data_IF_550241195301
#
_entry.id   IF_550241195301
#
_cell.length_a   1.000
_cell.length_b   1.000
_cell.length_c   1.000
_cell.angle_alpha   90.00
_cell.angle_beta   90.00
_cell.angle_gamma   90.00
#
_symmetry.space_group_name_H-M   'P 1'
#
loop_
_entity.id
_entity.type
_entity.pdbx_description
1 polymer ?
#
# COMPACT_ATOMS: atom_id res chain seq x y z
N UNK A 1 -37.64 -10.52 7.00
CA UNK A 1 -37.29 -10.15 5.41
C UNK A 1 -35.64 -10.14 5.51
N UNK A 2 -35.15 -11.24 4.69
CA UNK A 2 -33.09 -10.80 5.05
C UNK A 2 -32.53 -10.62 3.83
N UNK A 3 -32.78 -10.01 2.46
CA UNK A 3 -33.09 -9.78 1.39
C UNK A 3 -31.85 -7.97 0.78
N UNK A 4 -30.56 -8.70 0.58
CA UNK A 4 -29.48 -7.61 0.13
C UNK A 4 -30.06 -6.84 -0.58
N UNK A 5 -30.04 -5.15 -0.31
CA UNK A 5 -30.29 -3.95 -1.01
C UNK A 5 -29.41 -4.00 -2.56
N UNK A 6 -28.32 -4.82 -2.58
CA UNK A 6 -27.62 -5.18 -3.95
C UNK A 6 -26.96 -6.33 -3.53
N UNK A 7 -26.54 -6.96 -5.17
CA UNK A 7 -25.39 -8.64 -4.82
C UNK A 7 -24.51 -7.86 -6.39
N UNK A 8 -23.26 -8.14 -6.19
CA UNK A 8 -22.35 -7.97 -7.06
C UNK A 8 -22.40 -8.94 -8.26
N UNK A 9 -22.29 -8.91 -9.37
CA UNK A 9 -22.41 -9.76 -10.37
C UNK A 9 -21.26 -10.74 -10.48
N UNK A 10 -21.79 -12.22 -10.54
CA UNK A 10 -20.25 -12.85 -10.57
C UNK A 10 -19.21 -12.78 -11.63
N UNK A 11 -19.35 -11.88 -12.12
CA UNK A 11 -18.32 -11.15 -13.62
C UNK A 11 -17.84 -10.27 -12.89
N UNK A 12 -17.86 -9.92 -12.05
CA UNK A 12 -17.66 -8.23 -11.13
C UNK A 12 -16.44 -9.14 -10.38
N UNK A 13 -17.56 -10.23 -9.39
CA UNK A 13 -16.83 -10.89 -7.90
C UNK A 13 -15.63 -11.69 -9.00
N UNK A 14 -15.37 -12.28 -9.80
CA UNK A 14 -14.19 -13.27 -10.78
C UNK A 14 -13.44 -12.06 -11.50
N UNK A 15 -13.55 -10.67 -11.39
CA UNK A 15 -12.34 -10.00 -11.83
C UNK A 15 -11.95 -9.13 -10.64
N UNK A 16 -12.15 -9.34 -9.05
CA UNK A 16 -12.05 -8.30 -8.10
C UNK A 16 -10.37 -9.14 -7.99
N UNK A 17 -9.72 -8.12 -7.61
CA UNK A 17 -8.57 -7.95 -6.85
C UNK A 17 -8.66 -9.43 -5.76
N UNK A 18 -9.43 -9.47 -4.70
CA UNK A 18 -9.93 -10.12 -4.03
C UNK A 18 -9.62 -11.62 -4.40
N UNK A 19 -10.43 -12.04 -5.15
CA UNK A 19 -10.95 -13.02 -5.86
C UNK A 19 -9.11 -14.11 -6.71
N UNK A 20 -8.99 -13.06 -7.23
CA UNK A 20 -7.02 -12.68 -7.88
C UNK A 20 -6.41 -13.30 -6.68
N UNK A 21 -6.20 -12.35 -5.53
CA UNK A 21 -5.33 -12.67 -4.47
C UNK A 21 -5.98 -13.90 -3.75
N UNK A 22 -6.72 -14.13 -3.82
CA UNK A 22 -7.50 -15.55 -2.95
C UNK A 22 -6.88 -16.45 -3.71
N UNK A 23 -6.92 -16.96 -5.22
CA UNK A 23 -6.48 -17.81 -5.91
C UNK A 23 -4.66 -17.78 -5.79
N UNK A 24 -3.99 -17.08 -6.23
CA UNK A 24 -2.34 -16.75 -5.64
C UNK A 24 -2.37 -17.54 -4.39
N UNK A 25 -3.02 -17.13 -2.97
CA UNK A 25 -2.61 -17.71 -1.99
C UNK A 25 -3.22 -19.15 -2.22
N UNK A 26 -4.12 -19.68 -2.55
CA UNK A 26 -4.22 -21.06 -2.35
C UNK A 26 -3.78 -21.45 -3.47
N UNK A 27 -2.85 -21.30 -4.66
CA UNK A 27 -2.05 -21.83 -5.62
C UNK A 27 -0.89 -22.06 -4.49
N UNK A 28 -0.12 -20.87 -3.92
CA UNK A 28 1.03 -21.00 -3.03
C UNK A 28 1.47 -21.73 -1.74
N UNK A 29 0.00 -21.95 -0.97
CA UNK A 29 -0.21 -22.64 -0.14
C UNK A 29 -1.20 -23.60 0.65
N UNK A 30 -1.78 -24.23 -1.38
CA UNK A 30 -2.65 -25.58 -0.95
C UNK A 30 -4.00 -25.04 -0.09
N UNK A 31 -4.50 -23.57 0.64
CA UNK A 31 -4.94 -23.18 1.47
C UNK A 31 -6.70 -23.60 0.48
N UNK A 32 -7.68 -24.17 0.87
CA UNK A 32 -8.65 -24.40 0.01
C UNK A 32 -9.87 -23.42 1.03
N UNK A 33 -10.18 -22.32 -0.15
CA UNK A 33 -11.01 -21.37 0.78
C UNK A 33 -12.18 -20.55 -0.76
N UNK A 34 -13.20 -21.24 -0.89
CA UNK A 34 -14.45 -21.08 -1.65
C UNK A 34 -14.93 -19.73 -1.74
N UNK A 35 -14.54 -18.97 -0.39
CA UNK A 35 -15.61 -17.65 -0.59
C UNK A 35 -14.48 -16.56 0.03
N UNK A 36 -14.66 -15.39 0.55
CA UNK A 36 -14.52 -14.29 1.26
C UNK A 36 -13.98 -14.91 2.62
N UNK A 37 -14.99 -15.17 3.08
CA UNK A 37 -15.65 -15.52 4.46
C UNK A 37 -13.88 -16.70 5.30
N UNK A 38 -14.13 -17.87 3.99
CA UNK A 38 -12.61 -18.63 3.69
C UNK A 38 -11.41 -18.15 4.25
N UNK A 39 -11.32 -16.38 3.58
CA UNK A 39 -10.67 -16.38 3.06
C UNK A 39 -9.95 -15.10 4.36
N UNK A 40 -11.07 -14.81 5.20
CA UNK A 40 -10.76 -14.12 6.39
C UNK A 40 -10.36 -15.18 7.41
N UNK A 41 -11.42 -16.45 7.48
CA UNK A 41 -10.69 -16.69 8.53
C UNK A 41 -9.15 -17.69 8.83
N UNK A 42 -8.64 -18.15 7.14
CA UNK A 42 -7.49 -18.03 7.07
C UNK A 42 -6.26 -16.75 7.54
N UNK A 43 -6.66 -15.95 7.04
CA UNK A 43 -5.54 -14.84 7.56
C UNK A 43 -5.92 -14.45 8.95
N UNK A 44 -6.68 -14.53 9.42
CA UNK A 44 -6.98 -14.81 10.90
C UNK A 44 -5.76 -15.38 11.49
N UNK A 45 -6.21 -17.21 11.76
CA UNK A 45 -5.35 -18.22 11.79
C UNK A 45 -4.11 -18.07 11.19
N UNK A 46 -3.41 -17.81 10.08
CA UNK A 46 -2.29 -17.74 9.53
C UNK A 46 -1.79 -16.44 9.30
N UNK A 47 -1.36 -15.65 10.07
CA UNK A 47 -1.55 -14.36 9.64
C UNK A 47 -0.05 -14.48 9.37
N UNK A 48 1.04 -14.63 9.39
CA UNK A 48 2.11 -14.57 8.95
C UNK A 48 2.31 -15.19 7.31
N UNK A 49 1.79 -16.72 6.99
CA UNK A 49 1.48 -16.77 5.34
C UNK A 49 0.69 -15.46 4.69
N UNK A 50 -0.25 -15.02 5.36
CA UNK A 50 -1.53 -14.15 4.98
C UNK A 50 -0.66 -12.74 3.93
N UNK A 51 0.42 -12.40 5.68
CA UNK A 51 1.05 -10.97 5.32
C UNK A 51 2.55 -11.37 4.40
N UNK A 52 3.00 -12.50 4.31
CA UNK A 52 3.59 -12.82 3.27
C UNK A 52 3.10 -12.90 1.85
N UNK A 53 2.32 -13.66 1.89
CA UNK A 53 1.24 -13.47 0.24
C UNK A 53 0.92 -12.51 0.26
N UNK A 54 0.04 -11.45 0.84
CA UNK A 54 0.48 -9.68 0.41
C UNK A 54 1.19 -9.18 0.37
N UNK A 55 2.56 -9.36 0.95
CA UNK A 55 3.68 -8.75 0.28
C UNK A 55 4.12 -9.14 -1.30
N UNK A 56 4.60 -10.11 -1.48
CA UNK A 56 4.36 -11.11 -2.95
C UNK A 56 3.25 -10.22 -3.85
N UNK A 57 2.30 -10.17 -3.06
CA UNK A 57 0.85 -10.23 -4.44
C UNK A 57 1.39 -8.56 -4.97
N UNK A 58 0.81 -7.42 -3.84
CA UNK A 58 1.11 -6.13 -4.08
C UNK A 58 2.59 -5.25 -4.78
N UNK A 59 3.54 -6.76 -5.12
CA UNK A 59 4.78 -6.47 -5.56
C UNK A 59 5.22 -5.36 -4.74
N UNK A 60 5.48 -5.47 -3.07
CA UNK A 60 6.25 -4.31 -2.49
C UNK A 60 7.52 -4.85 -2.83
N UNK A 61 8.60 -2.92 -2.89
CA UNK A 61 10.12 -2.89 -3.70
C UNK A 61 10.73 -2.82 -1.84
N UNK A 62 11.57 -3.70 -1.59
CA UNK A 62 12.23 -3.50 -0.53
C UNK A 62 13.46 -3.68 -0.60
N UNK A 63 14.61 -3.35 -0.19
CA UNK A 63 16.10 -3.97 0.23
C UNK A 63 16.26 -4.63 0.52
N UNK A 64 15.36 -5.30 1.63
CA UNK A 64 14.92 -6.53 2.62
C UNK A 64 14.20 -6.48 2.68
N UNK A 65 13.70 -7.72 2.73
CA UNK A 65 12.49 -8.09 4.00
C UNK A 65 12.44 -9.49 4.95
N UNK A 66 13.52 -10.10 5.02
CA UNK A 66 13.84 -10.98 5.89
C UNK A 66 13.10 -12.04 5.87
N UNK A 67 13.14 -13.21 7.09
CA UNK A 67 12.42 -14.26 6.98
C UNK A 67 11.40 -14.38 7.79
N UNK A 68 11.44 -13.67 9.12
CA UNK A 68 10.61 -13.46 10.50
C UNK A 68 9.44 -12.36 9.50
N UNK A 69 8.28 -12.77 9.61
CA UNK A 69 6.82 -11.92 9.34
C UNK A 69 6.46 -11.67 10.44
N UNK A 70 6.31 -12.48 11.65
CA UNK A 70 5.63 -11.61 12.50
C UNK A 70 6.80 -11.84 14.04
N UNK A 71 7.29 -11.20 14.91
CA UNK A 71 7.81 -11.48 16.06
C UNK A 71 6.79 -10.91 17.25
N UNK A 72 6.42 -11.98 18.20
CA UNK A 72 5.56 -11.59 19.38
C UNK A 72 3.95 -10.92 19.15
N UNK A 73 3.67 -12.07 18.10
CA UNK A 73 2.10 -11.76 17.64
C UNK A 73 1.02 -11.45 18.90
N UNK A 74 1.27 -11.84 19.81
CA UNK A 74 0.08 -11.74 20.32
C UNK A 74 -0.12 -10.55 21.47
N UNK A 75 1.19 -9.67 21.69
CA UNK A 75 2.04 -8.97 22.66
C UNK A 75 1.03 -7.73 22.26
N UNK A 76 0.10 -7.09 23.20
CA UNK A 76 -0.45 -5.83 22.89
C UNK A 76 0.06 -4.71 23.78
N UNK A 77 0.70 -3.60 23.97
CA UNK A 77 1.31 -3.51 22.22
C UNK A 77 2.72 -4.74 22.95
N UNK A 78 3.27 -4.36 21.72
CA UNK A 78 4.97 -5.06 21.12
C UNK A 78 4.86 -5.82 20.25
N UNK A 79 3.97 -6.49 19.47
CA UNK A 79 3.75 -6.93 17.85
C UNK A 79 4.90 -6.28 17.04
N UNK A 80 5.80 -7.11 16.75
CA UNK A 80 6.65 -6.65 15.66
C UNK A 80 6.36 -7.23 14.37
N UNK A 81 6.02 -6.50 13.24
CA UNK A 81 5.61 -7.36 11.81
C UNK A 81 7.02 -6.83 10.58
N UNK A 82 7.58 -7.73 10.30
CA UNK A 82 9.00 -8.03 9.40
C UNK A 82 9.88 -6.81 10.30
N UNK A 83 10.37 -7.56 11.36
CA UNK A 83 11.24 -6.83 11.70
C UNK A 83 12.41 -6.68 11.21
N UNK A 84 12.93 -7.23 10.42
CA UNK A 84 14.26 -7.40 9.52
C UNK A 84 14.06 -6.61 8.37
N UNK A 85 12.79 -6.23 7.87
CA UNK A 85 12.76 -5.54 6.51
C UNK A 85 12.92 -3.88 6.52
N UNK A 86 13.94 -4.02 5.35
CA UNK A 86 14.20 -2.24 5.26
C UNK A 86 13.41 -2.05 3.41
N UNK A 87 12.70 -0.97 3.83
CA UNK A 87 12.03 -0.28 2.89
C UNK A 87 11.92 1.34 2.77
N UNK A 88 11.61 1.70 1.50
CA UNK A 88 11.27 2.94 1.41
C UNK A 88 9.57 3.06 0.83
N UNK A 89 8.95 3.85 2.10
CA UNK A 89 7.30 3.99 1.25
C UNK A 89 7.02 5.04 0.16
N UNK A 90 8.48 5.90 0.16
CA UNK A 90 7.54 6.98 -1.25
C UNK A 90 8.54 5.84 -2.13
N UNK A 91 9.52 5.38 -2.01
CA UNK A 91 9.71 4.24 -3.69
C UNK A 91 8.98 3.38 -3.67
N UNK A 92 8.13 2.68 -3.21
CA UNK A 92 6.96 2.24 -3.62
C UNK A 92 5.74 2.98 -3.90
N UNK A 93 5.44 3.94 -3.64
CA UNK A 93 4.40 4.68 -4.44
C UNK A 93 4.88 5.77 -5.59
N UNK A 94 6.17 5.53 -5.86
CA UNK A 94 6.62 6.95 -7.22
C UNK A 94 7.84 5.20 -7.43
N UNK A 95 7.01 4.10 -7.62
CA UNK A 95 7.78 2.67 -8.45
C UNK A 95 7.65 3.51 -10.16
N UNK A 96 6.63 4.11 -10.46
CA UNK A 96 6.29 4.30 -11.98
C UNK A 96 7.11 5.68 -11.97
N UNK A 97 7.54 6.39 -13.30
CA UNK A 97 7.96 7.50 -13.57
C UNK A 97 7.81 7.47 -15.15
N UNK A 98 6.16 6.91 -15.82
CA UNK A 98 5.86 7.78 -16.99
C UNK A 98 4.83 8.89 -16.72
N UNK A 99 3.66 9.40 -18.19
CA UNK A 99 3.67 9.85 -18.42
C UNK A 99 2.20 10.48 -17.93
N UNK A 100 1.60 8.82 -17.73
CA UNK A 100 0.50 8.86 -17.01
C UNK A 100 -0.11 9.06 -16.04
N UNK A 101 -1.36 10.15 -16.01
CA UNK A 101 -1.57 10.75 -14.61
C UNK A 101 -1.55 10.32 -12.89
N UNK A 102 -0.55 10.92 -11.83
CA UNK A 102 -0.86 10.69 -10.99
C UNK A 102 -1.39 11.13 -9.90
N UNK A 103 -2.20 12.40 -9.78
CA UNK A 103 -2.43 13.08 -9.23
C UNK A 103 -3.65 14.18 -9.88
N UNK A 104 -4.95 14.22 -9.70
CA UNK A 104 -5.67 14.82 -10.34
C UNK A 104 -6.58 15.75 -9.00
N UNK A 105 -6.11 16.89 -9.30
CA UNK A 105 -6.37 18.06 -7.93
C UNK A 105 -7.72 18.78 -8.63
N UNK A 106 -8.55 19.27 -7.56
CA UNK A 106 -9.71 19.94 -8.08
C UNK A 106 -9.87 21.17 -7.24
N UNK A 107 -9.44 22.61 -7.55
CA UNK A 107 -9.47 23.28 -6.49
C UNK A 107 -11.37 23.90 -6.27
N UNK A 108 -11.44 24.72 -5.72
CA UNK A 108 -12.72 25.24 -5.71
C UNK A 108 -13.36 26.48 -6.66
N UNK A 109 -12.03 26.96 -7.34
CA UNK A 109 -12.25 27.96 -8.05
C UNK A 109 -12.19 27.53 -9.60
N UNK A 110 -12.72 26.13 -9.60
CA UNK A 110 -12.24 25.21 -11.08
C UNK A 110 -10.83 25.13 -11.28
N UNK A 111 -10.11 25.77 -10.74
CA UNK A 111 -8.56 25.22 -11.17
C UNK A 111 -8.47 23.85 -10.86
N UNK A 112 -7.63 23.11 -12.10
CA UNK A 112 -7.74 21.68 -12.07
C UNK A 112 -6.12 21.64 -12.48
N UNK A 113 -5.63 21.06 -11.67
CA UNK A 113 -3.99 20.29 -11.55
C UNK A 113 -3.87 18.96 -12.31
N UNK A 114 -3.15 18.75 -12.85
CA UNK A 114 -3.40 17.25 -13.36
C UNK A 114 -1.25 17.17 -13.56
N UNK A 115 -0.77 15.82 -12.28
CA UNK A 115 0.25 15.55 -12.10
C UNK A 115 0.93 14.25 -12.80
N UNK A 116 1.33 14.18 -13.36
CA UNK A 116 2.02 12.94 -14.25
C UNK A 116 2.51 12.55 -13.23
N UNK A 117 3.27 10.96 -13.25
CA UNK A 117 3.90 10.06 -12.14
C UNK A 117 5.50 10.25 -12.27
N UNK A 118 5.91 11.01 -13.91
CA UNK A 118 7.14 11.57 -13.98
C UNK A 118 7.38 13.03 -13.26
N UNK A 119 6.59 14.08 -13.46
CA UNK A 119 6.49 15.20 -12.47
C UNK A 119 6.53 14.99 -11.00
N UNK A 120 5.27 13.98 -10.45
CA UNK A 120 5.43 13.64 -9.04
C UNK A 120 7.06 13.48 -8.71
N UNK A 121 7.26 12.43 -9.29
CA UNK A 121 8.59 11.87 -8.91
C UNK A 121 9.76 13.32 -8.79
N UNK A 122 10.12 13.73 -9.75
CA UNK A 122 10.69 14.68 -9.93
C UNK A 122 10.53 15.90 -9.26
N UNK A 123 9.41 16.05 -8.35
CA UNK A 123 8.88 17.07 -7.64
C UNK A 123 9.34 16.71 -6.06
N UNK A 124 9.30 15.06 -5.60
CA UNK A 124 9.34 14.95 -4.97
C UNK A 124 11.22 14.73 -4.34
N UNK A 125 11.94 14.43 -5.54
CA UNK A 125 13.11 14.29 -5.62
C UNK A 125 14.06 15.59 -5.46
N UNK A 126 13.64 16.71 -5.66
CA UNK A 126 13.42 18.42 -5.68
C UNK A 126 13.81 18.48 -3.94
N UNK A 127 12.41 18.01 -3.36
CA UNK A 127 11.91 18.28 -2.03
C UNK A 127 12.83 17.83 -1.21
N UNK A 128 12.88 16.51 -1.41
CA UNK A 128 13.79 15.43 -0.69
C UNK A 128 15.59 15.86 -0.51
N UNK A 129 15.99 15.95 -1.64
CA UNK A 129 17.36 16.90 -2.05
C UNK A 129 17.20 18.11 -0.98
N UNK A 130 16.53 18.77 -1.23
CA UNK A 130 16.47 20.47 -0.67
C UNK A 130 16.53 20.37 0.99
N UNK A 131 15.22 19.16 1.54
CA UNK A 131 15.23 18.91 2.86
C UNK A 131 17.09 18.18 3.28
N UNK A 132 17.73 17.31 2.73
CA UNK A 132 18.82 16.95 2.79
C UNK A 132 19.81 17.95 3.16
N UNK A 133 20.01 18.83 2.47
CA UNK A 133 20.52 20.03 2.18
C UNK A 133 20.54 20.44 3.46
N UNK A 134 19.33 20.94 3.51
CA UNK A 134 19.25 21.75 5.16
C UNK A 134 18.83 20.64 6.38
N UNK A 135 19.52 19.94 6.12
CA UNK A 135 20.05 19.08 7.74
C UNK A 135 19.17 17.79 8.07
N UNK A 136 17.95 17.98 7.54
CA UNK A 136 17.36 16.82 7.98
C UNK A 136 17.35 15.49 7.66
N UNK A 137 17.60 14.25 9.17
CA UNK A 137 17.84 13.02 8.73
C UNK A 137 16.68 12.03 8.98
N UNK A 138 17.17 10.65 8.90
CA UNK A 138 16.31 9.74 9.26
C UNK A 138 16.11 9.41 10.82
N UNK A 139 14.84 9.73 11.07
CA UNK A 139 14.33 10.12 12.28
C UNK A 139 13.81 11.79 12.58
N UNK A 140 14.29 12.39 11.80
CA UNK A 140 13.63 14.10 12.57
C UNK A 140 12.45 14.11 11.95
N UNK A 141 11.22 14.92 12.36
CA UNK A 141 9.88 15.35 12.05
C UNK A 141 10.57 16.22 11.39
N UNK A 142 9.47 16.24 10.68
CA UNK A 142 9.06 17.56 9.61
C UNK A 142 7.36 17.97 9.93
N UNK A 143 7.12 18.97 9.61
CA UNK A 143 5.89 19.55 10.16
C UNK A 143 5.45 20.37 8.77
N UNK A 144 4.23 19.81 8.45
CA UNK A 144 3.85 21.10 7.29
C UNK A 144 2.51 21.77 7.78
N UNK A 145 2.16 22.62 7.39
CA UNK A 145 0.87 23.66 7.43
C UNK A 145 0.40 24.05 5.93
N UNK A 146 -0.36 22.94 5.31
CA UNK A 146 -0.76 22.95 3.94
C UNK A 146 -2.11 22.38 3.67
N UNK A 147 -3.15 23.06 3.06
CA UNK A 147 -4.43 23.00 2.80
C UNK A 147 -4.33 21.15 1.45
N UNK A 148 -5.29 20.81 1.37
CA UNK A 148 -5.31 19.70 0.60
C UNK A 148 -5.19 19.76 -0.97
N UNK A 149 -3.33 19.81 -1.00
CA UNK A 149 -3.48 20.12 -2.48
C UNK A 149 -1.89 19.42 -2.66
N UNK A 150 -2.12 19.07 -4.14
CA UNK A 150 -0.62 18.45 -4.28
C UNK A 150 0.62 18.36 -4.00
N UNK A 151 0.79 19.71 -2.88
CA UNK A 151 2.19 20.21 -2.60
C UNK A 151 2.11 18.85 -0.89
N UNK A 152 1.03 18.79 -0.46
CA UNK A 152 0.49 18.11 0.66
C UNK A 152 1.05 16.46 0.62
N UNK A 153 0.95 16.32 -0.65
CA UNK A 153 1.26 14.61 -1.05
C UNK A 153 2.87 14.61 -1.10
N UNK A 154 3.45 15.98 -1.95
CA UNK A 154 5.05 16.00 -2.22
C UNK A 154 5.65 15.78 -0.92
N UNK A 155 5.32 16.85 -0.26
CA UNK A 155 6.28 17.19 1.31
C UNK A 155 6.81 15.98 2.07
#
# INVERSE_FOLDING_TARGET
>A
MNQPIWRPSPERTAHANMTAFRRAVTETWGAQMDDYAGLYAWSVTEPEKFWRSLWSFAGIVSEQQGDVVLRNGTAMPGAQWFPEASLNFAQNLLRRRDHETAIVFRGEDKVAHTLSFNQLYETVSRIAQAMRNAGVGRGDRVAGYLPNMPEAVIA
#
